data_IF_856864838058
#
_entry.id   IF_856864838058
#
_cell.length_a   1.000
_cell.length_b   1.000
_cell.length_c   1.000
_cell.angle_alpha   90.00
_cell.angle_beta   90.00
_cell.angle_gamma   90.00
#
_symmetry.space_group_name_H-M   'P 1'
#
loop_
_entity.id
_entity.type
_entity.pdbx_description
1 polymer ?
#
# COMPACT_ATOMS: atom_id res chain seq x y z
N UNK A 1 -5.37 10.49 7.30
CA UNK A 1 -4.04 10.10 6.29
C UNK A 1 -4.88 10.99 4.87
N UNK A 2 -3.52 10.90 4.24
CA UNK A 2 -3.65 12.14 2.97
C UNK A 2 -3.31 10.85 1.75
N UNK A 3 -3.93 11.06 0.81
CA UNK A 3 -2.92 10.72 -0.45
C UNK A 3 -1.73 11.08 -1.26
N UNK A 4 -0.78 9.81 -1.26
CA UNK A 4 0.38 10.79 -1.88
C UNK A 4 0.54 10.14 -3.40
N UNK A 5 0.75 10.43 -4.77
CA UNK A 5 0.47 10.56 -5.93
C UNK A 5 2.14 9.34 -6.26
N UNK A 6 3.65 9.89 -5.43
CA UNK A 6 4.37 9.11 -5.29
C UNK A 6 4.63 7.97 -4.84
N UNK A 7 3.86 7.84 -3.59
CA UNK A 7 3.61 6.21 -3.21
C UNK A 7 2.67 5.82 -3.99
N UNK A 8 1.69 6.41 -4.77
CA UNK A 8 0.63 5.65 -5.96
C UNK A 8 1.21 4.63 -6.87
N UNK A 9 2.07 5.91 -7.38
CA UNK A 9 3.11 5.85 -8.75
C UNK A 9 4.17 4.38 -8.78
N UNK A 10 4.64 3.95 -7.31
CA UNK A 10 4.88 3.49 -6.78
C UNK A 10 4.90 1.83 -6.27
N UNK A 11 3.31 2.06 -6.02
CA UNK A 11 3.04 0.49 -5.39
C UNK A 11 1.76 0.10 -7.41
N UNK A 12 1.37 1.23 -7.97
CA UNK A 12 1.42 0.72 -9.15
C UNK A 12 2.15 0.16 -9.69
N UNK A 13 3.42 0.77 -10.45
CA UNK A 13 4.67 0.04 -10.63
C UNK A 13 4.90 -1.27 -10.03
N UNK A 14 4.52 -1.37 -9.06
CA UNK A 14 4.83 -3.09 -8.50
C UNK A 14 3.89 -4.04 -8.97
N UNK A 15 2.54 -3.57 -8.82
CA UNK A 15 1.59 -4.21 -9.19
C UNK A 15 1.32 -5.05 -10.75
N UNK A 16 1.84 -4.04 -11.62
CA UNK A 16 2.11 -3.74 -12.29
C UNK A 16 2.89 -5.78 -12.81
N UNK A 17 3.84 -5.89 -12.26
CA UNK A 17 4.43 -7.02 -12.26
C UNK A 17 4.03 -8.32 -12.29
N UNK A 18 2.76 -8.43 -11.22
CA UNK A 18 1.88 -9.65 -10.81
C UNK A 18 2.96 -10.79 -9.95
N UNK A 19 3.35 -10.49 -9.03
CA UNK A 19 3.94 -11.07 -8.27
C UNK A 19 3.61 -10.82 -6.73
N UNK A 20 3.30 -12.26 -6.20
CA UNK A 20 2.74 -12.18 -4.64
C UNK A 20 3.74 -12.16 -3.93
N UNK A 21 4.24 -11.47 -3.67
CA UNK A 21 5.35 -11.21 -2.49
C UNK A 21 5.90 -9.43 -2.66
N UNK A 22 5.71 -9.14 -1.19
CA UNK A 22 6.33 -7.20 -1.03
C UNK A 22 7.92 -6.80 -1.70
N UNK A 23 7.72 -6.05 -1.47
CA UNK A 23 8.51 -5.38 -2.99
C UNK A 23 9.99 -4.98 -1.90
N UNK A 24 10.98 -5.90 -2.89
CA UNK A 24 12.47 -5.93 -1.78
C UNK A 24 12.81 -4.49 -2.06
N UNK A 25 12.63 -3.73 -2.88
CA UNK A 25 13.07 -2.31 -3.45
C UNK A 25 12.43 -1.09 -2.60
N UNK A 26 11.24 -1.45 -1.77
CA UNK A 26 10.50 0.11 -1.68
C UNK A 26 11.15 0.84 -0.71
N UNK A 27 12.13 0.50 -0.32
CA UNK A 27 13.22 0.92 0.80
C UNK A 27 12.16 1.31 2.28
N UNK A 28 11.92 2.11 2.53
CA UNK A 28 11.40 2.61 4.14
C UNK A 28 9.70 2.77 3.79
N UNK A 29 9.36 2.33 3.03
CA UNK A 29 7.81 2.29 2.83
C UNK A 29 7.10 1.01 3.91
N UNK A 30 5.95 1.18 4.19
CA UNK A 30 5.34 0.29 4.29
C UNK A 30 4.44 -0.02 3.30
N UNK A 31 4.02 -1.47 3.62
CA UNK A 31 3.19 -2.19 2.34
C UNK A 31 2.02 -2.97 2.78
N UNK A 32 0.84 -2.98 2.42
CA UNK A 32 0.15 -4.22 2.32
C UNK A 32 -0.05 -4.62 0.83
N UNK A 33 -0.26 -5.89 0.70
CA UNK A 33 -0.67 -6.22 -0.62
C UNK A 33 -1.85 -7.28 -0.29
N UNK A 34 -2.85 -7.17 -1.22
CA UNK A 34 -4.14 -8.21 -1.60
C UNK A 34 -4.59 -8.55 -2.95
N UNK A 35 -5.04 -9.60 -2.83
CA UNK A 35 -5.61 -10.26 -4.22
C UNK A 35 -6.71 -10.90 -4.25
N UNK A 36 -7.94 -10.73 -5.37
CA UNK A 36 -9.08 -11.14 -5.08
C UNK A 36 -9.64 -11.59 -6.98
N UNK A 37 -10.45 -11.88 -6.89
CA UNK A 37 -11.30 -12.45 -8.15
C UNK A 37 -12.66 -12.09 -7.94
N UNK A 38 -13.70 -12.26 -8.70
CA UNK A 38 -13.19 -11.89 -10.19
C UNK A 38 -12.99 -10.30 -10.63
N UNK A 39 -13.41 -9.57 -9.44
CA UNK A 39 -13.27 -7.97 -9.24
C UNK A 39 -12.93 -7.40 -8.11
N UNK A 40 -11.81 -6.55 -8.52
CA UNK A 40 -11.79 -5.78 -7.11
C UNK A 40 -12.30 -4.92 -6.31
N UNK A 41 -12.30 -4.96 -4.86
CA UNK A 41 -13.29 -4.28 -4.25
C UNK A 41 -12.70 -4.15 -2.95
N UNK A 42 -12.13 -2.76 -3.20
CA UNK A 42 -11.36 -2.31 -2.50
C UNK A 42 -12.17 -1.83 -0.63
N UNK A 43 -13.26 -1.52 -0.51
CA UNK A 43 -13.68 -1.91 0.94
C UNK A 43 -13.41 -3.08 1.35
N UNK A 44 -13.79 -4.29 1.29
CA UNK A 44 -13.69 -5.63 1.14
C UNK A 44 -12.06 -5.98 1.71
N UNK A 45 -10.80 -5.31 0.77
CA UNK A 45 -9.76 -5.56 1.05
C UNK A 45 -9.02 -4.82 2.42
N UNK A 46 -9.74 -3.49 2.38
CA UNK A 46 -9.20 -2.70 3.74
C UNK A 46 -9.97 -3.59 4.89
N UNK A 47 -11.24 -3.67 4.68
CA UNK A 47 -12.34 -4.84 5.84
C UNK A 47 -11.23 -6.05 6.09
N UNK A 48 -10.97 -6.61 5.68
CA UNK A 48 -9.97 -8.00 5.36
C UNK A 48 -8.63 -7.95 6.30
N UNK A 49 -7.44 -6.83 5.80
CA UNK A 49 -6.85 -6.26 6.43
C UNK A 49 -7.09 -5.97 7.85
N UNK A 50 -7.85 -4.81 8.16
CA UNK A 50 -8.26 -4.79 8.88
C UNK A 50 -9.33 -6.49 10.15
N UNK A 51 -9.49 -6.83 9.63
CA UNK A 51 -10.46 -8.03 10.53
C UNK A 51 -8.95 -8.84 11.34
N UNK A 52 -7.57 -8.53 10.63
CA UNK A 52 -6.56 -8.94 11.19
C UNK A 52 -6.54 -8.76 12.72
N UNK A 53 -7.02 -7.10 13.45
CA UNK A 53 -7.50 -7.26 14.61
C UNK A 53 -7.52 -8.07 16.02
N UNK A 54 -8.35 -9.16 15.30
CA UNK A 54 -9.08 -9.67 16.39
C UNK A 54 -8.26 -10.94 16.67
N UNK A 55 -6.92 -11.22 16.20
CA UNK A 55 -5.34 -12.04 16.32
C UNK A 55 -4.61 -11.02 17.05
N UNK A 56 -4.71 -9.79 16.97
CA UNK A 56 -3.42 -8.68 17.80
C UNK A 56 -3.89 -8.35 19.02
N UNK A 57 -2.76 -8.07 19.82
CA UNK A 57 -3.34 -7.62 21.45
C UNK A 57 -2.47 -6.68 21.63
N UNK A 58 -2.83 -4.98 22.04
CA UNK A 58 -2.30 -4.51 21.48
C UNK A 58 -1.63 -4.23 22.79
N UNK A 59 -2.12 -4.53 24.37
CA UNK A 59 -1.37 -4.74 25.50
C UNK A 59 -0.16 -5.30 25.84
N UNK A 60 -0.16 -6.15 25.27
CA UNK A 60 1.16 -6.93 24.90
C UNK A 60 2.05 -6.85 23.53
N UNK A 61 1.22 -6.18 22.52
CA UNK A 61 1.68 -5.75 21.55
C UNK A 61 2.77 -7.41 20.75
N UNK A 62 1.55 -8.10 20.78
CA UNK A 62 1.70 -9.81 20.13
C UNK A 62 0.29 -10.39 19.42
N UNK A 63 1.03 -10.49 18.01
CA UNK A 63 -0.21 -11.62 17.18
C UNK A 63 0.09 -13.16 17.97
N UNK A 64 -1.11 -13.03 17.29
CA UNK A 64 -1.74 -14.84 17.84
C UNK A 64 -0.79 -15.96 17.39
N UNK A 65 -0.17 -16.47 17.59
CA UNK A 65 0.71 -17.63 16.83
C UNK A 65 0.40 -18.26 15.79
N UNK A 66 0.80 -18.10 14.59
CA UNK A 66 0.10 -18.93 13.26
C UNK A 66 -0.60 -17.61 12.59
N UNK A 67 -0.67 -16.73 13.20
CA UNK A 67 -1.59 -15.43 12.37
C UNK A 67 -0.99 -14.70 12.10
N UNK A 68 -1.74 -13.45 11.01
CA UNK A 68 -0.93 -12.47 10.63
C UNK A 68 -2.12 -11.26 11.37
N UNK A 69 -1.21 -10.33 11.63
CA UNK A 69 -1.89 -8.74 12.21
C UNK A 69 -0.93 -7.65 11.56
N UNK A 70 -0.09 -8.27 10.54
CA UNK A 70 0.88 -6.87 10.13
C UNK A 70 0.18 -6.02 9.23
N UNK A 71 -1.35 -6.26 8.36
CA UNK A 71 -1.92 -5.12 7.48
C UNK A 71 -2.68 -4.58 8.22
N UNK A 72 -3.17 -5.05 9.56
CA UNK A 72 -4.16 -4.39 10.40
C UNK A 72 -3.14 -2.84 11.40
N UNK A 73 -2.15 -3.75 11.69
CA UNK A 73 -1.25 -2.80 12.62
C UNK A 73 -0.89 -1.91 11.54
N UNK A 74 -0.06 -1.86 10.19
CA UNK A 74 0.09 -1.20 9.13
C UNK A 74 -1.29 0.08 8.79
N UNK A 75 -2.61 -0.38 8.77
CA UNK A 75 -3.70 0.36 8.52
C UNK A 75 -3.69 1.27 9.77
N UNK A 76 -3.69 0.66 10.84
CA UNK A 76 -4.13 1.59 12.22
C UNK A 76 -2.82 1.81 12.91
N UNK A 77 -1.69 2.36 12.07
CA UNK A 77 -0.42 3.03 12.06
C UNK A 77 -0.49 4.65 12.83
N UNK A 78 -0.64 5.36 14.31
CA UNK A 78 -0.58 6.22 14.35
C UNK A 78 0.65 7.25 13.59
N UNK A 79 1.65 6.74 13.66
CA UNK A 79 2.34 7.64 12.89
C UNK A 79 2.34 7.81 11.43
N UNK A 80 1.71 6.46 10.72
CA UNK A 80 1.78 6.98 9.05
C UNK A 80 0.65 7.67 8.73
N UNK A 81 0.98 8.60 7.74
CA UNK A 81 0.11 9.64 7.70
C UNK A 81 -0.24 9.44 6.21
N UNK A 82 0.83 9.11 5.24
CA UNK A 82 0.90 9.04 3.93
C UNK A 82 0.62 7.88 2.94
N UNK A 83 -0.86 7.55 2.24
CA UNK A 83 -1.10 6.12 1.51
C UNK A 83 -0.79 6.25 0.12
N UNK A 84 -0.74 5.60 -0.88
CA UNK A 84 -1.02 5.52 -1.98
C UNK A 84 -0.66 4.23 -2.35
N UNK A 85 -2.06 3.77 -3.38
CA UNK A 85 -1.82 2.49 -3.49
C UNK A 85 -1.94 2.03 -5.38
N UNK A 86 -2.03 0.81 -5.74
CA UNK A 86 -1.89 0.52 -7.39
C UNK A 86 -2.61 -0.54 -7.26
N UNK A 87 -3.30 -1.41 -8.44
CA UNK A 87 -3.70 -2.53 -9.11
C UNK A 87 -3.61 -2.88 -9.98
N UNK A 88 -3.29 -3.73 -10.25
CA UNK A 88 -3.48 -4.78 -11.47
C UNK A 88 -4.52 -6.15 -11.93
N UNK A 89 -5.37 -5.95 -13.07
CA UNK A 89 -5.48 -7.36 -13.24
C UNK A 89 -4.71 -7.97 -14.08
N UNK A 90 -4.37 -9.12 -13.25
CA UNK A 90 -3.19 -10.24 -13.37
C UNK A 90 -4.01 -11.38 -14.33
N UNK A 91 -3.55 -11.67 -15.31
CA UNK A 91 -4.02 -13.43 -15.80
C UNK A 91 -3.87 -14.54 -15.05
N UNK A 92 -2.15 -13.86 -14.52
CA UNK A 92 -1.23 -14.83 -13.80
C UNK A 92 -0.52 -13.97 -12.48
N UNK A 93 -0.58 -14.29 -11.29
CA UNK A 93 0.17 -13.80 -10.30
C UNK A 93 1.29 -14.51 -9.76
N UNK A 94 2.38 -14.93 -9.98
CA UNK A 94 3.72 -15.32 -9.34
C UNK A 94 3.38 -15.49 -8.00
N UNK A 95 3.38 -16.85 -7.56
CA UNK A 95 3.18 -17.10 -6.39
C UNK A 95 1.36 -17.35 -5.62
N UNK A 96 0.51 -17.45 -7.00
CA UNK A 96 -0.84 -17.82 -6.59
C UNK A 96 -1.29 -18.46 -7.58
N UNK A 97 -1.80 -19.93 -7.31
CA UNK A 97 -2.41 -20.61 -8.37
C UNK A 97 -3.79 -20.42 -9.09
N UNK A 98 -4.01 -19.40 -8.45
CA UNK A 98 -5.76 -19.25 -8.81
C UNK A 98 -4.97 -18.09 -10.12
N UNK A 99 -5.81 -18.13 -10.95
CA UNK A 99 -5.65 -17.37 -12.17
C UNK A 99 -6.91 -16.08 -12.76
N UNK A 100 -6.44 -15.18 -13.11
CA UNK A 100 -7.06 -14.00 -13.57
C UNK A 100 -7.66 -13.20 -12.10
N UNK A 101 -6.62 -12.87 -11.24
CA UNK A 101 -6.47 -11.76 -10.44
C UNK A 101 -6.05 -10.26 -10.27
N UNK A 102 -6.94 -9.78 -9.74
CA UNK A 102 -6.68 -8.34 -9.35
C UNK A 102 -6.18 -8.52 -8.09
N UNK A 103 -4.62 -7.88 -8.46
CA UNK A 103 -3.59 -7.23 -7.31
C UNK A 103 -3.56 -6.02 -6.86
N UNK A 104 -3.51 -5.64 -5.82
CA UNK A 104 -3.60 -4.66 -4.87
C UNK A 104 -2.70 -4.26 -4.27
N UNK A 105 -1.79 -3.01 -4.23
CA UNK A 105 -0.37 -3.16 -3.62
C UNK A 105 -0.69 -1.82 -2.65
N UNK A 106 -0.92 -1.38 -1.88
CA UNK A 106 -0.87 0.07 -0.94
C UNK A 106 0.04 0.34 -0.58
N UNK A 107 1.02 1.55 -0.03
CA UNK A 107 2.26 1.80 -0.02
C UNK A 107 2.15 2.84 1.29
N UNK A 108 2.45 2.53 2.11
CA UNK A 108 2.27 3.69 3.52
C UNK A 108 3.70 4.62 4.09
N UNK A 109 3.45 5.35 4.06
CA UNK A 109 4.29 6.75 4.61
C UNK A 109 4.28 7.58 5.96
N UNK A 110 5.35 7.81 6.86
CA UNK A 110 6.08 6.81 7.21
C UNK A 110 5.74 5.05 7.47
N UNK A 111 6.94 4.29 7.35
CA UNK A 111 6.29 2.96 7.57
C UNK A 111 6.01 2.24 9.20
N UNK A 112 4.73 1.75 8.85
CA UNK A 112 4.53 1.15 9.90
C UNK A 112 5.43 0.04 10.39
N UNK A 113 4.59 -1.00 11.60
CA UNK A 113 5.50 -2.22 12.16
C UNK A 113 6.78 -2.19 12.62
N UNK A 114 6.90 -1.09 13.33
CA UNK A 114 8.79 -0.89 13.76
C UNK A 114 8.65 -2.04 15.07
N UNK A 115 9.47 -2.47 14.62
CA UNK A 115 9.83 -3.79 16.00
C UNK A 115 9.96 -3.23 17.49
N UNK A 116 9.21 -3.70 18.27
CA UNK A 116 9.07 -3.55 19.33
C UNK A 116 7.90 -2.04 19.52
N UNK A 117 7.42 -1.64 18.88
CA UNK A 117 6.70 -0.50 19.15
C UNK A 117 5.03 -0.84 18.43
N UNK A 118 4.40 -0.22 19.29
CA UNK A 118 2.86 -0.38 19.25
C UNK A 118 2.34 0.73 18.14
N UNK A 119 1.39 -0.17 17.49
CA UNK A 119 0.73 0.95 16.16
C UNK A 119 0.19 2.23 16.94
N UNK A 120 -0.13 2.33 17.76
CA UNK A 120 -0.85 3.63 18.06
C UNK A 120 -0.85 3.29 20.17
N UNK A 121 -1.13 4.85 20.61
CA UNK A 121 -0.80 4.69 21.83
C UNK A 121 -2.29 4.24 22.48
N UNK A 122 -2.54 3.84 23.49
CA UNK A 122 -4.29 3.51 23.92
C UNK A 122 -4.27 4.85 24.84
N UNK A 123 -5.72 5.71 24.89
CA UNK A 123 -6.11 6.96 25.25
C UNK A 123 -7.46 7.88 24.80
N UNK A 124 -7.90 8.42 25.09
CA UNK A 124 -8.78 9.30 24.79
C UNK A 124 -8.26 9.82 23.07
N UNK A 125 -9.29 9.84 22.21
CA UNK A 125 -8.94 10.41 20.82
C UNK A 125 -8.51 11.83 21.13
N UNK A 126 -6.95 11.85 20.21
CA UNK A 126 -6.75 13.26 19.93
C UNK A 126 -6.00 13.63 20.77
N UNK A 127 -5.85 13.32 22.39
CA UNK A 127 -5.05 13.26 23.33
C UNK A 127 -3.47 13.85 23.68
N UNK A 128 -3.17 13.93 22.37
CA UNK A 128 -1.80 13.49 21.69
C UNK A 128 -1.52 13.89 20.39
N UNK A 129 -2.38 14.95 20.07
CA UNK A 129 -2.30 15.21 18.23
C UNK A 129 -0.70 16.21 18.00
N UNK A 130 0.06 15.48 17.10
CA UNK A 130 1.24 16.77 17.03
C UNK A 130 1.11 17.66 16.72
N UNK A 131 1.91 18.63 17.23
CA UNK A 131 2.18 20.25 17.15
C UNK A 131 1.52 20.55 15.56
N UNK A 132 0.86 21.30 15.12
CA UNK A 132 0.01 21.95 13.89
C UNK A 132 -0.79 20.89 13.19
N UNK A 133 -1.34 20.36 14.04
CA UNK A 133 -2.15 19.21 14.02
C UNK A 133 -3.55 19.49 14.61
N UNK A 134 -4.83 19.21 14.27
CA UNK A 134 -6.41 19.40 14.65
C UNK A 134 -6.66 18.44 14.94
N UNK A 135 -7.49 18.27 15.76
CA UNK A 135 -8.56 16.96 16.07
C UNK A 135 -9.67 16.88 15.08
N UNK A 136 -10.08 16.69 13.89
CA UNK A 136 -11.30 16.15 13.35
C UNK A 136 -11.44 14.87 13.05
N UNK A 137 -12.79 14.59 13.93
CA UNK A 137 -13.62 13.18 13.59
C UNK A 137 -12.52 12.26 14.39
N UNK A 138 -12.23 12.25 16.18
CA UNK A 138 -11.06 11.89 16.41
C UNK A 138 -9.90 11.45 15.44
N UNK A 139 -9.25 12.04 14.85
CA UNK A 139 -8.21 11.76 13.86
C UNK A 139 -7.18 13.06 13.97
N UNK A 140 -6.33 13.09 14.10
CA UNK A 140 -5.03 14.21 13.96
C UNK A 140 -4.97 14.42 12.73
N UNK A 141 -5.51 15.35 12.12
CA UNK A 141 -5.49 15.83 10.72
C UNK A 141 -4.45 17.14 10.46
N UNK A 142 -3.86 17.81 9.48
CA UNK A 142 -3.03 18.66 9.80
C UNK A 142 -4.14 19.88 9.16
N UNK A 143 -3.59 21.18 9.71
CA UNK A 143 -4.60 22.22 9.63
C UNK A 143 -4.61 22.79 8.49
N UNK A 144 -6.02 22.26 8.09
CA UNK A 144 -6.36 23.45 6.85
C UNK A 144 -6.25 24.82 6.99
N UNK A 145 -4.89 25.53 6.68
CA UNK A 145 -5.36 27.39 6.76
C UNK A 145 -5.72 27.92 5.54
N UNK A 146 -7.25 27.76 5.52
CA UNK A 146 -8.18 28.74 4.70
C UNK A 146 -8.01 30.08 4.74
N UNK A 147 -6.32 30.68 4.78
CA UNK A 147 -6.23 31.96 5.03
C UNK A 147 -5.56 32.54 3.52
N UNK A 148 -5.51 31.72 2.77
CA UNK A 148 -4.21 31.76 1.31
C UNK A 148 -5.62 32.43 0.58
N UNK A 149 -5.18 33.69 -0.14
CA UNK A 149 -6.56 34.00 -0.91
C UNK A 149 -6.18 33.52 -2.15
N UNK A 150 -6.80 32.35 -2.85
CA UNK A 150 -6.61 31.97 -4.48
C UNK A 150 -6.45 33.33 -5.03
N UNK A 151 -5.56 33.24 -5.45
CA UNK A 151 -5.43 34.76 -6.80
C UNK A 151 -6.08 33.87 -8.23
N UNK A 152 -6.53 34.57 -8.82
CA UNK A 152 -7.45 34.26 -9.63
C UNK A 152 -6.15 33.48 -10.93
N UNK A 153 -6.48 32.36 -11.38
CA UNK A 153 -5.57 31.88 -12.85
C UNK A 153 -6.38 32.74 -13.71
N UNK A 154 -5.55 33.81 -14.46
CA UNK A 154 -6.58 33.84 -15.83
C UNK A 154 -5.55 33.18 -16.54
N UNK A 155 -6.43 32.48 -17.22
CA UNK A 155 -6.84 31.56 -18.50
C UNK A 155 -6.55 32.80 -20.10
N UNK A 156 -5.26 32.95 -20.00
CA UNK A 156 -4.97 33.42 -21.82
C UNK A 156 -4.40 32.56 -21.98
N UNK A 157 -5.30 31.04 -23.62
CA UNK A 157 -4.80 30.82 -24.35
C UNK A 157 -4.20 31.98 -25.57
N UNK A 158 -3.39 31.91 -26.35
CA UNK A 158 -3.59 31.95 -27.67
C UNK A 158 -3.45 30.45 -28.78
N UNK A 159 -4.82 30.49 -29.60
CA UNK A 159 -4.22 29.95 -30.65
C UNK A 159 -3.41 30.34 -32.03
N UNK A 160 -2.41 29.43 -32.20
CA UNK A 160 -2.11 29.53 -33.97
C UNK A 160 -1.95 28.11 -34.21
N UNK A 161 -2.24 27.68 -35.02
CA UNK A 161 -1.81 26.75 -35.59
C UNK A 161 -1.59 26.78 -36.97
N UNK A 162 -0.06 26.51 -37.57
CA UNK A 162 -0.29 26.04 -39.37
C UNK A 162 1.46 25.77 -39.04
N UNK A 163 2.60 24.37 -40.05
CA UNK A 163 1.50 23.56 -41.13
C UNK A 163 2.86 22.65 -41.52
N UNK A 164 2.57 21.52 -41.03
CA UNK A 164 3.25 20.35 -42.23
C UNK A 164 4.59 20.24 -42.79
N UNK A 165 5.33 19.43 -42.23
CA UNK A 165 5.61 18.35 -43.43
C UNK A 165 6.86 18.05 -43.79
N UNK A 166 8.24 16.90 -43.94
CA UNK A 166 7.92 16.00 -44.42
C UNK A 166 8.78 14.91 -43.92
N UNK A 167 8.71 13.46 -44.17
CA UNK A 167 9.05 12.75 -43.94
C UNK A 167 10.29 12.13 -44.66
N UNK A 168 12.30 11.85 -43.78
CA UNK A 168 12.84 11.23 -45.00
C UNK A 168 13.31 9.93 -43.76
N UNK A 169 14.15 8.67 -44.25
CA UNK A 169 14.35 7.81 -43.82
C UNK A 169 14.57 6.93 -45.11
N UNK A 170 15.61 5.74 -45.10
CA UNK A 170 17.12 5.63 -44.22
C UNK A 170 18.23 5.43 -45.28
N UNK A 171 19.38 5.49 -44.88
CA UNK A 171 20.88 4.91 -45.64
C UNK A 171 21.64 4.37 -44.53
N UNK A 172 21.61 3.03 -44.41
CA UNK A 172 22.67 2.06 -44.04
C UNK A 172 24.25 2.24 -43.13
N UNK A 173 24.38 1.38 -42.47
CA UNK A 173 25.77 1.39 -41.45
C UNK A 173 27.39 1.25 -42.52
N UNK A 174 28.12 1.18 -41.82
CA UNK A 174 29.09 -0.18 -41.72
C UNK A 174 29.86 -0.12 -40.23
N UNK A 175 29.59 -1.68 -39.75
CA UNK A 175 30.50 -1.92 -38.20
C UNK A 175 31.78 -1.65 -38.35
N UNK A 176 32.08 -1.39 -37.45
CA UNK A 176 33.32 -2.49 -36.51
C UNK A 176 33.72 -2.48 -35.07
N UNK A 177 33.52 -3.47 -34.38
CA UNK A 177 34.70 -4.11 -33.50
C UNK A 177 34.89 -3.37 -32.26
N UNK A 178 34.97 -4.78 -31.22
CA UNK A 178 35.49 -5.25 -29.90
C UNK A 178 36.00 -4.65 -28.99
N UNK A 179 35.69 -5.54 -27.78
CA UNK A 179 36.52 -5.58 -26.45
C UNK A 179 35.95 -5.24 -25.40
N UNK A 180 35.50 -6.00 -24.01
CA UNK A 180 35.92 -7.42 -23.39
C UNK A 180 36.19 -7.33 -22.01
N UNK A 181 35.31 -8.14 -20.91
CA UNK A 181 36.10 -8.70 -20.05
C UNK A 181 35.17 -8.00 -18.72
N UNK A 182 34.43 -7.99 -17.87
CA UNK A 182 34.56 -8.64 -16.62
C UNK A 182 33.94 -9.50 -15.83
N UNK A 183 33.69 -10.22 -15.37
CA UNK A 183 32.97 -11.59 -14.64
C UNK A 183 33.46 -11.18 -13.04
N UNK A 184 32.44 -10.93 -12.52
CA UNK A 184 32.48 -11.68 -10.64
C UNK A 184 31.55 -11.46 -10.09
N UNK A 185 31.19 -12.58 -9.72
CA UNK A 185 30.20 -13.37 -9.02
C UNK A 185 29.96 -12.48 -7.45
N UNK A 186 28.56 -12.70 -6.74
CA UNK A 186 28.16 -13.19 -5.50
C UNK A 186 27.11 -13.70 -5.67
N UNK A 187 27.36 -14.70 -4.43
CA UNK A 187 26.36 -15.87 -4.24
C UNK A 187 25.06 -15.54 -3.87
N UNK A 188 23.58 -15.93 -4.48
CA UNK A 188 22.93 -16.20 -3.77
C UNK A 188 22.20 -17.71 -3.18
N UNK A 189 22.40 -17.62 -1.64
CA UNK A 189 21.64 -18.87 -0.62
C UNK A 189 20.01 -18.74 -0.83
N UNK A 190 19.63 -19.01 -1.50
CA UNK A 190 18.07 -19.65 -1.41
C UNK A 190 17.82 -21.20 -0.47
N UNK A 191 17.52 -20.47 0.81
CA UNK A 191 16.67 -21.17 1.95
C UNK A 191 15.00 -22.06 1.58
N UNK A 192 14.91 -22.62 0.59
CA UNK A 192 13.53 -22.74 0.24
C UNK A 192 13.03 -23.80 1.25
N UNK A 193 12.31 -23.69 2.06
CA UNK A 193 11.51 -24.31 3.50
C UNK A 193 9.82 -24.77 2.72
N UNK A 194 9.57 -25.94 2.28
CA UNK A 194 8.40 -25.90 1.38
C UNK A 194 7.12 -26.31 3.01
N UNK A 195 6.15 -26.40 2.59
CA UNK A 195 4.73 -26.64 3.02
C UNK A 195 4.72 -27.73 3.29
N UNK A 196 4.06 -27.39 4.74
CA UNK A 196 2.41 -28.53 5.12
C UNK A 196 1.45 -27.54 6.28
N UNK A 197 0.00 -27.94 5.46
CA UNK A 197 -1.03 -27.52 5.94
C UNK A 197 -1.50 -28.11 7.25
N UNK A 198 -2.44 -27.81 8.42
CA UNK A 198 -3.82 -28.89 8.63
C UNK A 198 -4.94 -28.29 8.58
N UNK A 199 -5.79 -29.15 8.93
CA UNK A 199 -6.97 -29.48 8.25
C UNK A 199 -7.86 -28.66 9.55
N UNK A 200 -8.98 -28.67 9.05
CA UNK A 200 -10.39 -28.02 9.59
C UNK A 200 -10.70 -28.97 10.98
N UNK A 201 -11.39 -28.42 11.84
CA UNK A 201 -12.17 -28.63 13.05
C UNK A 201 -12.56 -27.45 13.84
N UNK A 202 -14.00 -27.07 13.78
CA UNK A 202 -14.74 -26.61 14.76
C UNK A 202 -15.63 -28.07 15.94
N UNK A 203 -16.06 -27.51 17.25
CA UNK A 203 -16.53 -25.82 17.64
C UNK A 203 -16.07 -25.71 18.74
N UNK A 204 -16.51 -24.53 19.18
CA UNK A 204 -17.07 -23.85 20.40
C UNK A 204 -17.20 -22.60 20.73
N UNK A 205 -18.85 -22.65 20.83
CA UNK A 205 -19.20 -21.22 22.10
C UNK A 205 -19.04 -20.68 22.72
N UNK A 206 -18.55 -19.65 22.73
CA UNK A 206 -18.25 -18.32 23.98
C UNK A 206 -19.28 -16.97 23.54
N UNK A 207 -20.30 -17.20 24.77
CA UNK A 207 -21.23 -15.70 24.60
C UNK A 207 -20.22 -15.18 25.42
N UNK A 208 -20.54 -13.39 25.01
CA UNK A 208 -20.08 -12.51 26.16
C UNK A 208 -19.56 -11.01 25.38
N UNK A 209 -20.19 -10.37 25.28
CA UNK A 209 -20.23 -8.88 25.19
C UNK A 209 -19.33 -7.85 24.79
N UNK A 210 -20.20 -7.34 23.99
CA UNK A 210 -19.91 -5.55 23.58
C UNK A 210 -18.75 -5.07 23.26
N UNK A 211 -18.31 -4.87 22.07
CA UNK A 211 -17.70 -3.90 21.08
C UNK A 211 -18.32 -2.50 20.67
N UNK A 212 -18.27 -1.50 21.82
CA UNK A 212 -19.06 -0.54 20.78
C UNK A 212 -18.41 -0.05 19.93
N UNK A 213 -18.53 0.40 18.69
CA UNK A 213 -18.28 1.42 17.63
C UNK A 213 -16.99 2.20 17.73
N UNK A 214 -16.19 1.48 17.06
CA UNK A 214 -15.34 2.20 16.35
C UNK A 214 -15.47 2.63 14.65
N UNK A 215 -15.64 4.09 15.00
CA UNK A 215 -16.58 4.70 13.34
C UNK A 215 -15.64 4.11 12.15
N UNK A 216 -16.64 3.80 11.38
CA UNK A 216 -15.68 3.49 10.11
C UNK A 216 -15.12 4.38 8.95
N UNK A 217 -14.41 5.03 9.55
CA UNK A 217 -14.67 6.43 8.90
C UNK A 217 -12.28 6.25 7.91
N UNK A 218 -11.66 5.09 8.15
CA UNK A 218 -10.93 3.90 7.57
C UNK A 218 -11.05 4.32 5.69
N UNK A 219 -12.54 4.40 5.23
CA UNK A 219 -12.96 3.91 4.25
C UNK A 219 -13.30 5.14 3.43
N UNK A 220 -13.76 6.21 4.27
CA UNK A 220 -13.95 7.43 3.40
C UNK A 220 -12.64 8.12 2.45
N UNK A 221 -11.21 7.88 2.63
CA UNK A 221 -10.39 8.07 2.28
C UNK A 221 -9.76 7.36 1.18
N UNK A 222 -10.37 6.29 0.87
CA UNK A 222 -9.61 5.77 -0.40
C UNK A 222 -11.03 5.56 -1.75
N UNK A 223 -11.64 6.40 -1.86
CA UNK A 223 -13.14 6.63 -2.74
C UNK A 223 -12.86 8.06 -3.77
N UNK A 224 -12.07 8.46 -3.18
CA UNK A 224 -11.73 10.02 -4.45
C UNK A 224 -10.30 10.30 -4.68
#
# INVERSE_FOLDING_TARGET
QSWDAELEAFAQAYAEKCIWDHNKERGRRGENLFAMAPTLDLEFAVEDWNGEEKYYNLSTSTCVAGQMCGHYTQVVWASTHQIGCGAKFCEKIDGIDTEGMHLLVCNYYPPGNMKGRKPYKEGPSCSQCPEGRVCIDSLCEAEVNTGEPVSPITTDAPALLESMGTVFSPKSVPETNQGALDTEELETNSDQANVDQPSAGAPSTCMGLSLLLLPSVILVGLLL
#
